data_IF_952817640854
#
_entry.id   IF_952817640854
#
_cell.length_a   1.000
_cell.length_b   1.000
_cell.length_c   1.000
_cell.angle_alpha   90.00
_cell.angle_beta   90.00
_cell.angle_gamma   90.00
#
_symmetry.space_group_name_H-M   'P 1'
#
loop_
_entity.id
_entity.type
_entity.pdbx_description
1 polymer ?
#
# COMPACT_ATOMS: atom_id res chain seq x y z
N UNK A 1 -19.10 0.55 -0.71
CA UNK A 1 -19.94 0.20 -1.69
C UNK A 1 -19.33 0.06 -3.16
N UNK A 2 -18.50 0.98 -3.82
CA UNK A 2 -17.72 0.40 -5.16
C UNK A 2 -17.20 -1.16 -5.14
N UNK A 3 -16.34 -1.35 -3.84
CA UNK A 3 -15.43 -2.60 -4.24
C UNK A 3 -16.95 -4.04 -3.92
N UNK A 4 -17.68 -3.38 -3.18
CA UNK A 4 -18.45 -4.57 -2.72
C UNK A 4 -19.88 -4.78 -4.19
N UNK A 5 -19.40 -3.68 -5.15
CA UNK A 5 -20.21 -3.72 -6.13
C UNK A 5 -19.67 -5.12 -7.17
N UNK A 6 -17.98 -4.99 -7.25
CA UNK A 6 -16.89 -5.17 -8.15
C UNK A 6 -17.00 -6.58 -7.84
N UNK A 7 -17.19 -6.82 -6.52
CA UNK A 7 -17.18 -8.25 -5.85
C UNK A 7 -18.22 -9.45 -6.53
N UNK A 8 -19.11 -8.73 -6.22
CA UNK A 8 -20.91 -9.13 -6.95
C UNK A 8 -20.32 -9.79 -8.40
N UNK A 9 -20.38 -8.77 -8.99
CA UNK A 9 -20.27 -8.63 -10.36
C UNK A 9 -18.92 -10.17 -10.72
N UNK A 10 -18.12 -9.89 -10.32
CA UNK A 10 -16.89 -10.76 -10.15
C UNK A 10 -17.44 -12.53 -9.97
N UNK A 11 -18.28 -12.58 -9.05
CA UNK A 11 -19.18 -13.59 -8.72
C UNK A 11 -19.99 -14.27 -9.48
N UNK A 12 -20.80 -13.16 -9.63
CA UNK A 12 -22.06 -13.53 -10.50
C UNK A 12 -21.55 -13.71 -12.20
N UNK A 13 -20.43 -13.35 -12.48
CA UNK A 13 -19.85 -13.43 -14.20
C UNK A 13 -18.96 -14.51 -14.10
N UNK A 14 -18.46 -14.64 -12.93
CA UNK A 14 -17.26 -15.84 -12.90
C UNK A 14 -15.52 -15.40 -13.21
N UNK A 15 -15.68 -13.77 -13.46
CA UNK A 15 -15.15 -13.64 -13.31
C UNK A 15 -13.55 -13.72 -12.29
N UNK A 16 -12.43 -13.55 -12.36
CA UNK A 16 -10.91 -14.01 -11.63
C UNK A 16 -10.15 -12.96 -11.43
N UNK A 17 -10.49 -11.92 -12.43
CA UNK A 17 -9.31 -10.77 -12.37
C UNK A 17 -10.57 -9.47 -12.29
N UNK A 18 -9.96 -8.12 -11.25
CA UNK A 18 -10.48 -6.90 -11.60
C UNK A 18 -9.34 -5.97 -11.67
N UNK A 19 -8.97 -5.25 -13.38
CA UNK A 19 -7.80 -4.69 -13.31
C UNK A 19 -8.61 -3.53 -12.83
N UNK A 20 -7.40 -2.51 -12.35
CA UNK A 20 -7.57 -0.74 -12.50
C UNK A 20 -6.54 0.05 -12.26
N UNK A 21 -6.87 1.10 -13.13
CA UNK A 21 -5.72 1.69 -13.68
C UNK A 21 -4.99 2.52 -12.89
N UNK A 22 -4.87 2.50 -11.52
CA UNK A 22 -4.00 2.71 -10.81
C UNK A 22 -2.48 2.97 -11.53
N UNK A 23 -1.63 3.94 -11.17
CA UNK A 23 -0.37 4.58 -11.83
C UNK A 23 0.83 4.93 -11.19
N UNK A 24 1.83 5.48 -10.98
CA UNK A 24 2.66 5.83 -10.16
C UNK A 24 2.65 7.50 -9.72
N UNK A 25 1.93 8.19 -10.26
CA UNK A 25 1.17 9.54 -9.17
C UNK A 25 0.24 8.72 -8.04
N UNK A 26 -0.76 7.87 -8.26
CA UNK A 26 -0.96 7.24 -7.27
C UNK A 26 -0.11 6.75 -5.94
N UNK A 27 0.54 5.91 -6.30
CA UNK A 27 1.44 5.31 -5.36
C UNK A 27 2.43 6.26 -4.75
N UNK A 28 3.00 7.02 -5.40
CA UNK A 28 3.62 8.66 -4.62
C UNK A 28 2.58 9.57 -3.56
N UNK A 29 1.16 9.49 -3.97
CA UNK A 29 0.20 10.28 -3.08
C UNK A 29 -0.57 9.27 -2.21
N UNK A 30 -0.61 7.61 -2.38
CA UNK A 30 -0.73 6.97 -1.12
C UNK A 30 0.56 6.24 -0.20
N UNK A 31 2.19 6.71 -0.46
CA UNK A 31 3.27 6.61 0.45
C UNK A 31 2.64 7.81 1.05
N UNK A 32 3.08 9.05 0.41
CA UNK A 32 2.83 10.52 1.23
C UNK A 32 1.78 10.62 1.87
N UNK A 33 0.61 10.27 1.39
CA UNK A 33 -0.25 10.11 2.47
C UNK A 33 -0.04 9.09 3.74
N UNK A 34 0.55 8.25 3.48
CA UNK A 34 1.03 7.31 5.09
C UNK A 34 2.16 8.04 5.73
N UNK A 35 2.57 8.43 4.95
CA UNK A 35 3.85 9.42 5.39
C UNK A 35 3.14 10.73 6.61
N UNK A 36 2.57 11.25 6.08
CA UNK A 36 1.96 12.35 6.56
C UNK A 36 0.85 11.75 8.16
N UNK A 37 0.60 10.81 7.83
CA UNK A 37 -0.40 9.76 8.71
C UNK A 37 0.54 9.15 10.00
N UNK A 38 1.58 9.29 10.00
CA UNK A 38 2.28 8.66 10.59
C UNK A 38 2.84 6.98 10.59
N UNK A 39 2.58 6.68 9.66
CA UNK A 39 2.55 5.18 9.42
C UNK A 39 3.47 4.48 9.39
N UNK A 40 3.38 3.40 9.63
CA UNK A 40 4.93 2.18 10.43
C UNK A 40 5.42 2.03 9.10
N UNK A 41 6.50 1.53 9.20
CA UNK A 41 7.02 1.42 7.66
C UNK A 41 7.23 0.30 6.93
N UNK A 42 6.57 -0.92 7.29
CA UNK A 42 5.88 -1.91 6.42
C UNK A 42 4.35 -1.36 5.77
N UNK A 43 3.83 -0.38 6.09
CA UNK A 43 2.39 -0.14 5.91
C UNK A 43 3.29 1.32 4.12
N UNK A 44 4.41 1.68 4.77
CA UNK A 44 5.16 2.06 3.00
C UNK A 44 5.35 1.42 2.38
N UNK A 45 4.89 -0.10 1.91
CA UNK A 45 5.18 -0.23 0.58
C UNK A 45 4.04 0.21 -0.45
N UNK A 46 3.07 1.42 -0.17
CA UNK A 46 1.93 1.79 -1.02
C UNK A 46 1.44 0.76 -1.62
N UNK A 47 0.84 0.81 -3.03
CA UNK A 47 -0.22 0.04 -3.64
C UNK A 47 0.30 -1.27 -3.95
N UNK A 48 -0.56 -2.20 -3.67
CA UNK A 48 0.28 -3.71 -4.26
C UNK A 48 -0.30 -3.71 -5.59
N UNK A 49 0.94 -4.01 -6.68
CA UNK A 49 0.36 -4.43 -8.01
C UNK A 49 -0.48 -5.50 -8.35
N UNK A 50 -0.50 -6.57 -7.51
CA UNK A 50 -1.27 -7.61 -7.60
C UNK A 50 -2.35 -8.14 -5.82
N UNK A 51 -3.18 -8.27 -5.49
CA UNK A 51 -3.74 -8.68 -4.25
C UNK A 51 -5.13 -9.40 -4.28
N UNK A 52 -5.33 -10.48 -3.57
CA UNK A 52 -6.52 -10.91 -3.36
C UNK A 52 -7.90 -9.95 -3.55
N UNK A 53 -9.22 -10.44 -3.74
CA UNK A 53 -9.86 -9.78 -3.93
C UNK A 53 -11.18 -11.00 -4.35
N UNK A 54 -12.25 -10.86 -3.43
CA UNK A 54 -13.33 -12.26 -3.66
C UNK A 54 -13.01 -13.18 -3.94
N UNK A 55 -13.64 -13.92 -5.20
CA UNK A 55 -13.16 -14.94 -5.81
C UNK A 55 -11.57 -15.36 -6.74
N UNK A 56 -11.09 -14.15 -6.93
CA UNK A 56 -10.00 -13.46 -7.47
C UNK A 56 -8.22 -12.61 -7.33
N UNK A 57 -8.59 -11.81 -7.79
CA UNK A 57 -7.07 -10.79 -7.49
C UNK A 57 -7.66 -9.67 -7.90
N UNK A 58 -7.18 -8.24 -7.90
CA UNK A 58 -6.97 -7.23 -8.31
C UNK A 58 -5.93 -6.78 -8.97
N UNK A 59 -5.81 -6.69 -10.36
CA UNK A 59 -4.48 -6.29 -10.84
C UNK A 59 -4.14 -4.79 -11.12
N UNK A 60 -2.90 -4.11 -11.23
CA UNK A 60 -2.70 -2.95 -11.61
C UNK A 60 -1.72 -2.73 -12.24
N UNK A 61 -1.91 -2.90 -13.55
CA UNK A 61 -0.77 -3.06 -15.20
C UNK A 61 -0.33 -1.87 -15.36
N UNK A 62 -0.61 -0.84 -14.52
CA UNK A 62 0.07 0.95 -14.70
C UNK A 62 0.74 1.44 -13.17
N UNK A 63 0.33 0.39 -12.57
CA UNK A 63 1.23 1.24 -11.46
C UNK A 63 2.59 1.43 -11.32
N UNK A 64 3.76 1.47 -11.99
CA UNK A 64 4.93 1.43 -12.07
C UNK A 64 4.75 2.82 -13.29
N UNK A 65 4.30 2.97 -13.95
CA UNK A 65 4.31 4.11 -15.36
C UNK A 65 3.39 5.14 -14.82
N UNK A 66 4.00 6.31 -15.02
CA UNK A 66 3.96 7.46 -14.59
C UNK A 66 2.58 8.46 -15.56
N UNK A 67 1.78 9.11 -14.87
CA UNK A 67 0.79 9.60 -15.44
C UNK A 67 0.53 10.17 -16.91
N UNK A 68 2.10 10.91 -16.91
CA UNK A 68 2.56 11.75 -18.39
C UNK A 68 2.72 10.99 -19.33
N UNK A 69 3.16 9.51 -19.51
CA UNK A 69 3.58 8.25 -20.17
C UNK A 69 2.22 7.25 -20.34
N UNK A 70 0.77 7.72 -19.78
CA UNK A 70 0.18 6.65 -20.68
C UNK A 70 -0.87 7.69 -21.62
N UNK A 71 -1.31 6.97 -22.19
CA UNK A 71 -2.62 7.51 -23.47
C UNK A 71 -3.33 8.16 -22.74
N UNK A 72 -3.60 9.93 -23.64
CA UNK A 72 -4.51 10.56 -23.40
C UNK A 72 -5.95 9.85 -23.82
N UNK A 73 -6.92 9.63 -23.24
CA UNK A 73 -7.97 9.07 -24.22
C UNK A 73 -9.17 10.16 -23.48
N UNK A 74 -10.25 9.81 -24.01
CA UNK A 74 -11.15 10.46 -23.34
C UNK A 74 -11.78 10.55 -22.43
N UNK A 75 -12.30 11.36 -21.11
CA UNK A 75 -12.39 11.07 -19.82
C UNK A 75 -13.05 12.13 -19.11
N UNK A 76 -13.67 12.21 -18.58
CA UNK A 76 -15.17 12.58 -17.73
C UNK A 76 -14.50 13.02 -16.46
N UNK A 77 -13.83 14.54 -15.85
CA UNK A 77 -13.08 15.04 -14.86
C UNK A 77 -14.41 15.25 -13.84
N UNK A 78 -14.43 14.13 -12.26
CA UNK A 78 -15.07 14.16 -11.33
C UNK A 78 -15.20 15.45 -10.72
N UNK A 79 -15.83 16.44 -10.65
CA UNK A 79 -15.59 17.34 -10.01
C UNK A 79 -15.05 17.29 -8.30
N UNK A 80 -15.19 16.05 -8.05
CA UNK A 80 -14.81 16.18 -6.43
C UNK A 80 -13.51 15.91 -6.38
N UNK A 81 -12.59 16.09 -7.76
CA UNK A 81 -11.18 16.09 -7.81
C UNK A 81 -10.52 17.29 -7.53
N UNK A 82 -10.92 18.26 -7.61
CA UNK A 82 -10.51 19.59 -7.32
C UNK A 82 -10.51 20.27 -6.22
N UNK A 83 -11.84 19.68 -5.01
CA UNK A 83 -11.98 19.99 -3.66
C UNK A 83 -10.82 19.77 -3.01
N UNK A 84 -10.33 20.87 -2.27
CA UNK A 84 -8.53 20.57 -1.38
C UNK A 84 -9.42 20.18 0.04
N UNK A 85 -11.06 20.10 -0.17
CA UNK A 85 -11.30 19.28 1.27
C UNK A 85 -10.58 18.14 1.82
N UNK A 86 -10.57 17.58 0.49
CA UNK A 86 -10.08 16.11 0.66
C UNK A 86 -8.40 16.27 1.10
N UNK A 87 -7.81 15.24 2.12
CA UNK A 87 -6.26 14.94 2.30
C UNK A 87 -5.53 14.56 0.61
N UNK A 88 -6.13 13.69 0.13
CA UNK A 88 -5.48 13.10 -1.20
C UNK A 88 -5.33 14.24 -2.49
N UNK A 89 -6.71 15.32 -2.22
CA UNK A 89 -6.32 16.20 -3.87
C UNK A 89 -5.36 16.82 -3.24
N UNK A 90 -5.52 17.91 -2.09
CA UNK A 90 -4.37 18.68 -1.34
C UNK A 90 -2.92 18.04 -1.73
N UNK A 91 -2.91 16.56 -1.31
CA UNK A 91 -1.41 16.20 -1.67
C UNK A 91 -1.21 15.96 -3.17
N UNK A 92 -1.78 15.89 -4.09
CA UNK A 92 -2.06 15.52 -5.71
C UNK A 92 -2.24 17.14 -6.46
N UNK A 93 -2.75 18.33 -5.79
CA UNK A 93 -2.62 19.23 -6.60
C UNK A 93 -1.78 20.24 -5.95
N UNK A 94 -1.17 20.40 -4.07
CA UNK A 94 -0.43 21.05 -3.75
C UNK A 94 1.23 20.57 -3.84
N UNK A 95 0.93 19.67 -2.52
CA UNK A 95 1.94 19.35 -1.39
C UNK A 95 2.89 18.64 -2.72
N UNK A 96 2.50 17.42 -3.48
CA UNK A 96 3.69 17.15 -4.65
C UNK A 96 4.24 17.92 -5.56
N UNK A 97 3.50 18.95 -5.40
CA UNK A 97 3.68 19.81 -7.27
C UNK A 97 4.61 20.39 -6.41
N UNK A 98 4.58 21.14 -5.49
CA UNK A 98 5.69 21.67 -4.26
C UNK A 98 6.70 21.43 -4.17
N UNK A 99 7.10 19.84 -3.93
CA UNK A 99 8.08 19.30 -3.61
C UNK A 99 8.72 19.22 -4.50
N UNK A 100 7.58 18.40 -6.20
CA UNK A 100 8.78 18.09 -7.49
C UNK A 100 9.39 19.50 -7.65
N UNK A 101 8.92 20.81 -7.10
CA UNK A 101 9.99 21.86 -7.80
C UNK A 101 10.72 21.97 -6.94
N UNK A 102 11.38 21.69 -5.85
CA UNK A 102 12.85 20.87 -5.39
C UNK A 102 13.10 19.99 -5.72
N UNK A 103 12.41 18.94 -5.87
CA UNK A 103 13.19 17.79 -6.57
C UNK A 103 11.92 17.22 -7.90
N UNK A 104 12.73 17.27 -9.22
CA UNK A 104 11.75 16.54 -10.15
C UNK A 104 11.50 14.93 -10.12
N UNK A 105 12.35 14.67 -9.04
CA UNK A 105 12.19 13.48 -9.07
C UNK A 105 11.83 12.86 -7.69
N UNK A 106 11.41 13.65 -7.15
CA UNK A 106 10.54 13.62 -5.97
C UNK A 106 9.73 11.91 -5.33
N UNK A 107 8.24 11.85 -6.48
CA UNK A 107 7.52 11.05 -6.70
C UNK A 107 8.09 9.64 -7.22
N UNK A 108 9.21 10.07 -8.00
CA UNK A 108 9.70 8.41 -8.53
C UNK A 108 10.55 8.21 -7.18
N UNK A 109 11.68 8.99 -6.54
CA UNK A 109 11.83 8.42 -5.10
C UNK A 109 10.59 7.72 -4.05
N UNK A 110 10.02 8.57 -4.13
CA UNK A 110 8.58 7.89 -3.57
C UNK A 110 8.07 6.47 -3.47
N UNK A 111 7.78 6.11 -4.68
CA UNK A 111 8.05 4.60 -5.25
C UNK A 111 9.04 3.78 -5.12
N UNK A 112 10.39 4.05 -5.56
CA UNK A 112 11.55 3.55 -5.25
C UNK A 112 11.78 3.36 -3.91
N UNK A 113 11.65 4.10 -2.44
CA UNK A 113 11.47 3.90 -1.53
C UNK A 113 10.29 2.81 -1.13
N UNK A 114 9.60 2.71 -1.83
CA UNK A 114 8.24 1.53 -1.52
C UNK A 114 8.63 0.55 -1.65
N UNK A 115 9.12 0.35 -2.86
CA UNK A 115 9.65 -1.26 -3.29
C UNK A 115 11.39 -1.56 -2.66
N UNK A 116 11.94 -0.45 -2.43
CA UNK A 116 12.67 -1.34 -1.30
C UNK A 116 12.05 -2.00 0.07
N UNK A 117 11.11 -0.98 0.32
CA UNK A 117 10.75 -1.38 1.87
C UNK A 117 9.96 -2.68 1.60
N UNK A 118 8.99 -2.76 0.15
CA UNK A 118 8.45 -4.55 0.06
C UNK A 118 9.87 -5.41 -0.29
N UNK A 119 10.86 -5.09 -0.84
CA UNK A 119 11.70 -5.87 -0.54
C UNK A 119 12.52 -6.49 0.39
N UNK A 120 12.40 -5.75 1.51
CA UNK A 120 12.70 -6.08 2.95
C UNK A 120 11.67 -6.54 3.74
N UNK A 121 10.57 -6.46 3.08
CA UNK A 121 9.29 -6.64 3.95
C UNK A 121 9.84 -8.35 3.52
N UNK A 122 9.39 -8.80 2.35
CA UNK A 122 9.27 -10.31 1.42
C UNK A 122 10.86 -10.76 2.28
N UNK A 123 11.86 -9.90 2.26
CA UNK A 123 13.09 -10.75 3.04
C UNK A 123 12.77 -11.11 4.01
N UNK A 124 12.21 -10.57 5.19
CA UNK A 124 12.13 -10.41 6.78
C UNK A 124 11.07 -11.73 6.89
N UNK A 125 9.96 -11.79 5.88
CA UNK A 125 9.13 -12.99 5.65
C UNK A 125 9.35 -14.45 5.61
N UNK A 126 10.42 -14.32 4.50
CA UNK A 126 11.48 -15.59 4.54
C UNK A 126 12.28 -15.76 5.21
N UNK A 127 13.11 -14.89 5.79
CA UNK A 127 14.09 -15.68 6.90
C UNK A 127 13.19 -16.37 8.38
N UNK A 128 11.83 -15.17 8.73
CA UNK A 128 11.19 -15.72 9.87
C UNK A 128 10.05 -16.53 9.85
N UNK A 129 9.83 -17.31 8.25
CA UNK A 129 8.74 -18.39 7.91
C UNK A 129 8.69 -19.89 8.64
N UNK A 130 10.03 -19.99 9.23
CA UNK A 130 9.78 -21.46 9.91
C UNK A 130 10.32 -20.90 11.39
N UNK A 131 9.89 -19.56 11.95
CA UNK A 131 10.06 -19.26 12.87
C UNK A 131 8.03 -19.05 13.68
N UNK A 132 7.89 -20.04 14.59
CA UNK A 132 7.15 -20.06 15.29
C UNK A 132 6.99 -19.42 16.63
N UNK A 133 5.71 -18.45 16.83
CA UNK A 133 5.81 -17.60 18.21
C UNK A 133 5.13 -18.17 19.18
N UNK A 134 4.63 -19.18 18.94
CA UNK A 134 4.15 -20.74 19.40
C UNK A 134 5.17 -21.19 19.89
N UNK A 135 6.49 -21.47 19.86
CA UNK A 135 7.82 -22.48 19.97
C UNK A 135 8.40 -21.50 21.15
N UNK A 136 8.33 -21.01 22.24
CA UNK A 136 9.02 -19.95 22.80
C UNK A 136 10.15 -20.64 23.14
N UNK A 137 10.97 -21.84 23.16
CA UNK A 137 12.39 -21.79 23.05
C UNK A 137 12.92 -21.43 21.67
N UNK A 138 12.04 -21.58 20.52
CA UNK A 138 12.91 -20.85 19.33
C UNK A 138 12.64 -19.48 19.88
N UNK A 139 11.72 -19.06 19.61
CA UNK A 139 11.04 -17.41 19.83
C UNK A 139 12.41 -16.88 21.07
N UNK A 140 12.46 -17.27 21.83
CA UNK A 140 13.27 -16.48 22.92
C UNK A 140 14.96 -16.54 22.41
N UNK A 141 15.06 -17.43 21.46
CA UNK A 141 16.35 -17.34 21.31
C UNK A 141 16.99 -16.34 19.75
N UNK A 142 15.77 -15.96 19.56
CA UNK A 142 16.03 -14.43 18.44
C UNK A 142 16.48 -13.50 19.12
N UNK A 143 17.06 -12.65 18.05
CA UNK A 143 17.14 -10.98 18.72
C UNK A 143 16.13 -10.08 18.86
N UNK A 144 16.28 -9.62 19.64
CA UNK A 144 14.90 -8.60 19.97
C UNK A 144 14.38 -7.86 19.22
N UNK A 145 14.54 -7.53 18.03
CA UNK A 145 14.70 -7.31 16.68
C UNK A 145 13.65 -7.87 16.27
N UNK A 146 14.16 -9.31 15.62
CA UNK A 146 13.38 -10.37 15.19
C UNK A 146 11.76 -10.54 16.41
N UNK A 147 12.40 -10.97 17.34
CA UNK A 147 10.63 -11.30 18.22
C UNK A 147 10.06 -10.08 18.45
N UNK A 148 10.39 -8.92 18.29
CA UNK A 148 9.33 -7.76 17.77
C UNK A 148 8.66 -7.76 16.56
N UNK A 149 9.13 -8.16 16.06
CA UNK A 149 9.05 -8.26 14.34
C UNK A 149 7.56 -9.84 14.49
N UNK A 150 7.83 -10.65 14.42
CA UNK A 150 7.64 -11.72 14.99
C UNK A 150 6.15 -11.44 16.11
N UNK A 151 6.33 -10.49 16.95
CA UNK A 151 5.05 -10.29 17.75
C UNK A 151 4.20 -9.38 17.00
N UNK A 152 4.44 -8.42 16.27
CA UNK A 152 3.78 -7.42 15.30
C UNK A 152 3.08 -8.41 14.26
N UNK A 153 3.56 -9.34 14.12
CA UNK A 153 3.52 -10.01 11.93
C UNK A 153 1.74 -10.82 12.93
N UNK A 154 2.22 -11.72 14.20
CA UNK A 154 0.93 -12.10 15.58
C UNK A 154 0.09 -11.41 15.35
N UNK A 155 -0.07 -9.90 16.15
CA UNK A 155 -0.86 -9.58 16.34
C UNK A 155 -1.66 -8.52 15.80
N UNK A 156 -0.86 -8.62 14.13
CA UNK A 156 -1.50 -8.26 12.96
C UNK A 156 -2.85 -9.37 12.36
N UNK A 157 -2.52 -10.63 12.76
CA UNK A 157 -2.84 -11.41 12.14
C UNK A 157 -5.10 -11.84 13.01
N UNK A 158 -4.41 -10.64 14.03
CA UNK A 158 -5.99 -10.58 14.32
C UNK A 158 -6.56 -8.89 14.76
N UNK A 159 -6.96 -8.77 13.30
CA UNK A 159 -7.63 -7.49 12.66
C UNK A 159 -8.47 -7.08 14.08
N UNK A 160 -9.35 -7.77 15.27
CA UNK A 160 -10.27 -7.14 16.54
C UNK A 160 -9.18 -7.00 17.30
N UNK A 161 -8.40 -6.77 17.28
CA UNK A 161 -7.48 -6.38 18.20
C UNK A 161 -6.50 -5.34 18.35
N UNK A 162 -7.54 -4.14 18.56
CA UNK A 162 -7.01 -2.81 18.79
C UNK A 162 -6.20 -2.48 20.21
N UNK A 163 -4.75 -2.93 20.01
CA UNK A 163 -3.98 -2.60 20.96
C UNK A 163 -3.66 -1.37 20.55
N UNK A 164 -3.97 -0.01 22.01
CA UNK A 164 -4.08 0.98 22.28
C UNK A 164 -2.44 1.88 21.51
N UNK A 165 -2.61 2.70 20.97
CA UNK A 165 -1.00 3.40 20.67
C UNK A 165 -0.33 4.15 22.13
N UNK A 166 0.71 2.86 22.36
CA UNK A 166 1.40 3.14 24.09
C UNK A 166 1.68 2.29 24.89
N UNK A 167 1.24 0.91 24.44
CA UNK A 167 1.47 -0.74 25.06
C UNK A 167 2.92 -1.54 24.05
N UNK A 168 3.52 -0.78 23.13
CA UNK A 168 4.88 -1.30 23.13
C UNK A 168 6.15 -0.09 23.06
#
# INVERSE_FOLDING_TARGET
>A
FRYEFFRRVMKDYGYTALVTAHHADDQAETIFMRLLRGSRLRHLTGISAVRPFGTGQIIRPFLHIPKDQLPVTFHFEDRSNSSLAYLRNRIRLTYLPTLSQENPKFKEHLCLLADEIALMEKALEELTKDITITDLSVFQQQTDAVQHLLIQSYLESFPDLQLSKGQF
#
